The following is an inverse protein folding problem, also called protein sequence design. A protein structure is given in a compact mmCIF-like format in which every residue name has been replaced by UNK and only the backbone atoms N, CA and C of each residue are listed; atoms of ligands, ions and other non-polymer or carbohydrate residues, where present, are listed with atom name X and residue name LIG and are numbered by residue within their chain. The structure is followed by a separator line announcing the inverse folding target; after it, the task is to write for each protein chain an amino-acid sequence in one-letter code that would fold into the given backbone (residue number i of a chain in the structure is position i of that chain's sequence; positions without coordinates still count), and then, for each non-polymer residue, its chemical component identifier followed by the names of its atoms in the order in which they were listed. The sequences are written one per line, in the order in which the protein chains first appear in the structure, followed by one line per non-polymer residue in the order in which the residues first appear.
data_IF_747911755456
#
_entry.id   IF_747911755456
#
_cell.length_a   1.000
_cell.length_b   1.000
_cell.length_c   1.000
_cell.angle_alpha   90.00
_cell.angle_beta   90.00
_cell.angle_gamma   90.00
#
_symmetry.space_group_name_H-M   'P 1'
#
loop_
_entity.id
_entity.type
_entity.pdbx_description
1 polymer ?
#
# COMPACT_ATOMS: atom_id res chain seq x y z
N UNK A 1 -21.48 16.52 -0.13
CA UNK A 1 -20.79 15.61 -0.91
C UNK A 1 -19.54 15.19 -0.73
N UNK A 2 -19.04 13.93 -0.29
CA UNK A 2 -17.91 13.76 -0.01
C UNK A 2 -17.62 12.29 -0.90
N UNK A 3 -16.49 11.99 -1.22
CA UNK A 3 -15.65 10.61 -2.12
C UNK A 3 -15.19 9.80 -0.19
N UNK A 4 -14.96 8.37 -0.48
CA UNK A 4 -14.74 7.33 0.25
C UNK A 4 -14.31 6.81 -0.66
N UNK A 5 -12.81 6.10 -0.41
CA UNK A 5 -12.44 4.79 -0.79
C UNK A 5 -11.93 3.65 -0.16
N UNK A 6 -12.46 2.41 -0.67
CA UNK A 6 -11.90 1.01 0.02
C UNK A 6 -11.68 -0.06 -0.85
N UNK A 7 -10.53 -0.10 -1.08
CA UNK A 7 -9.81 -0.89 -2.20
C UNK A 7 -9.04 -2.42 -1.17
N UNK A 8 -9.31 -3.26 -2.80
CA UNK A 8 -8.38 -4.40 -1.85
C UNK A 8 -6.72 -3.90 -1.59
N UNK A 9 -6.13 -4.57 -0.65
CA UNK A 9 -4.84 -3.95 0.17
C UNK A 9 -3.56 -5.10 -0.74
N UNK A 10 -2.57 -4.90 -0.33
CA UNK A 10 -1.27 -5.39 -0.92
C UNK A 10 -0.74 -5.26 -2.24
N UNK A 11 -2.17 -5.28 -3.43
CA UNK A 11 -1.40 -4.69 -4.83
C UNK A 11 -1.27 -3.60 -5.14
N UNK A 12 0.18 -4.01 -5.46
CA UNK A 12 1.27 -2.90 -5.72
C UNK A 12 1.25 -2.30 -6.81
N UNK A 13 1.65 -0.89 -6.77
CA UNK A 13 1.08 -0.28 -8.00
C UNK A 13 2.93 0.74 -8.12
N UNK A 14 3.62 1.12 -9.34
CA UNK A 14 4.76 1.62 -9.29
C UNK A 14 4.78 2.54 -10.03
N UNK A 15 4.70 4.31 -10.15
CA UNK A 15 4.50 5.02 -10.75
C UNK A 15 5.85 6.10 -11.73
N UNK A 16 5.69 7.01 -12.29
CA UNK A 16 6.43 8.05 -12.43
C UNK A 16 5.53 9.01 -12.03
N UNK A 17 6.41 9.94 -10.85
CA UNK A 17 5.81 11.25 -9.80
C UNK A 17 4.90 12.15 -11.13
N UNK A 18 6.17 12.38 -12.03
CA UNK A 18 6.21 13.66 -13.20
C UNK A 18 5.49 13.13 -14.09
N UNK A 19 4.50 11.90 -14.21
CA UNK A 19 3.69 11.52 -15.50
C UNK A 19 2.31 11.02 -14.95
N UNK A 20 2.27 10.22 -13.48
CA UNK A 20 1.37 10.05 -13.23
C UNK A 20 1.42 8.21 -13.58
N UNK A 21 2.13 8.19 -14.20
CA UNK A 21 1.78 6.98 -15.55
C UNK A 21 2.65 5.39 -14.76
N UNK A 22 1.66 4.40 -14.42
CA UNK A 22 2.70 3.28 -13.88
C UNK A 22 3.31 3.29 -14.81
N UNK A 23 4.86 2.71 -14.17
CA UNK A 23 6.17 2.08 -15.06
C UNK A 23 5.68 0.38 -14.88
N UNK A 24 4.88 0.17 -14.28
CA UNK A 24 4.30 -1.61 -14.90
C UNK A 24 2.93 -2.06 -14.61
N UNK A 25 2.36 -2.67 -14.92
CA UNK A 25 1.05 -3.18 -14.70
C UNK A 25 0.98 -4.04 -12.86
N UNK A 26 -0.06 -3.14 -12.26
CA UNK A 26 -0.12 -3.61 -10.96
C UNK A 26 -0.01 -4.92 -10.57
N UNK A 27 0.58 -5.09 -9.78
CA UNK A 27 0.96 -6.55 -9.35
C UNK A 27 0.19 -7.15 -8.46
N UNK A 28 -0.98 -8.02 -8.64
CA UNK A 28 -2.24 -8.46 -7.48
C UNK A 28 -1.59 -9.11 -6.49
N UNK A 29 -2.25 -9.12 -5.02
CA UNK A 29 -2.18 -9.43 -3.71
C UNK A 29 -1.71 -11.09 -3.73
N UNK A 30 -2.29 -12.04 -5.33
CA UNK A 30 -2.38 -13.10 -5.27
C UNK A 30 -0.86 -13.80 -5.75
N UNK A 31 -0.64 -12.45 -6.69
CA UNK A 31 0.81 -12.74 -7.25
C UNK A 31 2.24 -13.32 -6.62
N UNK A 32 2.89 -14.39 -6.48
CA UNK A 32 3.93 -14.55 -5.84
C UNK A 32 5.41 -14.88 -6.37
N UNK A 33 5.55 -13.74 -7.29
CA UNK A 33 6.42 -13.49 -8.44
C UNK A 33 8.18 -12.66 -7.24
N UNK A 34 7.38 -12.52 -6.04
CA UNK A 34 8.22 -11.79 -4.93
C UNK A 34 8.85 -12.78 -4.18
N UNK A 35 8.35 -14.23 -4.12
CA UNK A 35 8.57 -15.64 -3.56
C UNK A 35 10.38 -15.67 -3.15
N UNK A 36 11.16 -15.38 -4.57
CA UNK A 36 12.47 -15.77 -3.84
C UNK A 36 13.18 -14.37 -3.56
N UNK A 37 12.79 -13.17 -3.07
CA UNK A 37 13.16 -12.37 -2.92
C UNK A 37 13.21 -12.71 -1.33
N UNK A 38 11.73 -13.19 -1.01
CA UNK A 38 11.10 -13.37 0.75
C UNK A 38 12.44 -14.50 0.71
N UNK A 39 12.53 -15.69 0.20
CA UNK A 39 13.10 -16.68 0.33
C UNK A 39 14.73 -16.25 0.48
N UNK A 40 15.25 -15.40 -0.01
CA UNK A 40 16.48 -14.92 0.14
C UNK A 40 16.80 -14.13 1.73
N UNK A 41 15.74 -13.26 1.90
CA UNK A 41 15.52 -12.49 2.91
C UNK A 41 15.57 -13.37 4.15
N UNK A 42 14.95 -14.61 4.34
CA UNK A 42 14.54 -15.64 5.12
C UNK A 42 16.08 -16.49 5.11
N UNK A 43 16.79 -16.72 4.50
CA UNK A 43 18.27 -17.09 4.10
C UNK A 43 19.13 -16.30 5.13
N UNK A 44 19.17 -14.94 4.62
CA UNK A 44 19.66 -14.03 5.50
C UNK A 44 19.33 -14.09 7.00
N UNK A 45 18.42 -14.83 7.68
CA UNK A 45 18.05 -14.88 8.86
C UNK A 45 17.33 -13.56 9.22
N UNK A 46 16.44 -13.16 8.40
CA UNK A 46 15.29 -11.49 8.96
C UNK A 46 13.89 -11.97 8.89
N UNK A 47 13.94 -12.68 8.86
CA UNK A 47 11.97 -13.59 8.85
C UNK A 47 11.21 -12.97 10.38
N UNK A 48 12.11 -12.96 11.03
CA UNK A 48 11.57 -12.97 12.52
C UNK A 48 11.66 -11.46 12.85
N UNK A 49 12.95 -10.41 12.44
CA UNK A 49 13.05 -9.11 12.51
C UNK A 49 11.35 -8.69 11.74
N UNK A 50 11.31 -9.20 10.48
CA UNK A 50 9.88 -8.39 9.57
C UNK A 50 8.87 -8.90 10.22
N UNK A 51 8.46 -9.90 11.08
CA UNK A 51 7.61 -10.23 11.87
C UNK A 51 7.39 -9.01 13.01
N UNK A 52 8.20 -9.09 13.78
CA UNK A 52 8.21 -8.09 14.76
C UNK A 52 7.79 -6.51 14.70
N UNK A 53 8.72 -6.00 13.48
CA UNK A 53 8.01 -4.93 13.01
C UNK A 53 6.94 -4.69 12.32
N UNK A 54 6.83 -5.43 11.92
CA UNK A 54 5.66 -5.48 10.46
C UNK A 54 4.88 -5.66 11.25
N UNK A 55 4.32 -6.98 12.41
CA UNK A 55 3.51 -7.51 12.64
C UNK A 55 3.06 -8.47 12.26
N UNK A 56 3.57 -8.76 10.42
CA UNK A 56 2.93 -9.81 9.91
C UNK A 56 4.08 -10.91 9.33
N UNK A 57 4.12 -11.95 8.77
CA UNK A 57 5.12 -13.29 8.74
C UNK A 57 5.21 -12.31 7.11
N UNK A 58 6.83 -12.78 7.16
CA UNK A 58 7.64 -12.63 5.82
C UNK A 58 6.63 -13.57 4.49
N UNK A 59 6.23 -12.90 3.35
CA UNK A 59 5.65 -13.32 2.34
C UNK A 59 5.52 -12.83 1.04
N UNK A 60 5.33 -13.20 0.05
CA UNK A 60 4.83 -12.96 -1.13
C UNK A 60 3.98 -12.49 -1.73
N UNK A 61 2.58 -12.24 -1.12
CA UNK A 61 1.68 -11.92 -0.76
C UNK A 61 1.21 -10.58 0.06
N UNK A 62 2.16 -9.34 0.68
CA UNK A 62 2.23 -8.38 1.04
C UNK A 62 3.31 -7.66 -0.32
N UNK A 63 3.37 -6.24 -0.11
CA UNK A 63 3.54 -5.39 -1.70
C UNK A 63 4.81 -5.16 -1.16
N UNK A 64 5.76 -5.39 -0.12
CA UNK A 64 7.01 -4.71 -0.32
C UNK A 64 7.91 -6.25 -1.86
N UNK A 65 7.49 -7.29 -1.37
CA UNK A 65 8.68 -8.08 -2.14
C UNK A 65 8.08 -7.87 -3.75
N UNK A 66 6.53 -7.20 -3.97
CA UNK A 66 6.27 -7.14 -5.06
C UNK A 66 6.74 -5.69 -5.79
N UNK A 67 7.21 -4.63 -4.95
CA UNK A 67 8.18 -3.83 -5.15
C UNK A 67 9.05 -3.47 -5.88
N UNK A 68 9.61 -4.78 -4.97
CA UNK A 68 11.14 -4.99 -4.67
C UNK A 68 11.51 -5.30 -6.08
N UNK A 69 10.62 -6.71 -6.48
CA UNK A 69 10.54 -6.93 -7.74
C UNK A 69 10.85 -6.35 -9.15
N UNK A 70 9.78 -5.66 -8.95
CA UNK A 70 9.50 -4.09 -10.29
C UNK A 70 10.82 -3.69 -9.87
N UNK A 71 11.69 -3.33 -9.26
CA UNK A 71 12.77 -2.44 -9.06
C UNK A 71 14.18 -3.27 -9.22
N UNK A 72 14.08 -4.37 -9.20
CA UNK A 72 15.03 -5.57 -9.72
C UNK A 72 14.46 -5.79 -11.39
N UNK A 73 13.56 -5.89 -11.75
CA UNK A 73 12.81 -6.64 -13.07
C UNK A 73 12.65 -5.59 -13.96
N UNK A 74 12.14 -4.30 -14.03
CA UNK A 74 11.77 -3.11 -14.94
C UNK A 74 12.51 -2.16 -14.96
N UNK A 75 13.46 -1.72 -16.19
CA UNK A 75 14.20 -0.73 -15.94
C UNK A 75 13.83 0.56 -16.22
N UNK A 76 12.20 1.12 -16.68
CA UNK A 76 11.93 2.25 -16.44
C UNK A 76 11.66 2.28 -14.81
N UNK A 77 11.73 1.56 -13.91
CA UNK A 77 11.07 1.88 -12.81
C UNK A 77 12.31 2.07 -11.87
N UNK A 78 13.78 1.43 -12.23
CA UNK A 78 14.85 1.38 -11.72
C UNK A 78 15.47 3.47 -12.05
N UNK A 79 15.31 3.41 -13.65
CA UNK A 79 15.77 4.75 -14.13
C UNK A 79 15.41 6.05 -13.11
N UNK A 80 13.53 5.72 -12.96
CA UNK A 80 12.75 6.66 -12.15
C UNK A 80 13.33 6.42 -11.29
N UNK A 81 13.66 5.15 -9.86
CA UNK A 81 14.51 5.45 -8.61
C UNK A 81 15.14 5.83 -8.56
N UNK A 82 16.47 5.52 -9.31
CA UNK A 82 17.80 6.91 -9.38
C UNK A 82 17.48 7.81 -10.06
N UNK A 83 16.30 8.62 -10.77
CA UNK A 83 16.00 9.74 -10.36
C UNK A 83 15.20 10.68 -9.25
N UNK A 84 14.86 9.74 -8.32
CA UNK A 84 13.70 10.33 -7.52
C UNK A 84 12.03 10.30 -7.53
N UNK A 85 11.73 9.90 -8.84
CA UNK A 85 10.69 10.21 -9.75
C UNK A 85 10.01 8.81 -9.44
N UNK A 86 10.16 7.88 -8.85
CA UNK A 86 9.38 6.60 -8.83
C UNK A 86 8.60 7.07 -7.60
N UNK A 87 7.51 6.56 -7.17
CA UNK A 87 6.33 6.53 -6.73
C UNK A 87 5.95 4.87 -6.54
N UNK A 88 5.93 4.15 -5.26
CA UNK A 88 5.44 3.13 -4.92
C UNK A 88 4.37 2.98 -4.03
N UNK A 89 3.41 2.24 -4.12
CA UNK A 89 2.49 2.22 -3.03
C UNK A 89 1.07 0.83 -3.02
N UNK A 90 -0.03 0.81 -2.40
CA UNK A 90 -0.96 0.14 -2.62
C UNK A 90 -1.81 0.98 -3.71
N UNK A 91 -3.18 0.45 -3.64
CA UNK A 91 -4.12 1.19 -4.89
C UNK A 91 -4.62 2.73 -4.26
N UNK A 92 -4.90 2.25 -2.88
CA UNK A 92 -5.28 3.45 -2.43
C UNK A 92 -4.46 4.80 -3.18
N UNK A 93 -3.37 4.71 -2.14
CA UNK A 93 -2.53 6.12 -2.87
C UNK A 93 -2.37 6.60 -4.23
N UNK A 94 -2.32 5.43 -5.46
CA UNK A 94 -2.17 5.75 -6.25
C UNK A 94 -4.22 6.40 -6.52
N UNK A 95 -5.03 6.04 -6.18
CA UNK A 95 -5.88 6.14 -6.88
C UNK A 95 -6.23 8.08 -6.25
N UNK A 96 -5.78 8.31 -5.01
CA UNK A 96 -5.75 9.47 -4.25
C UNK A 96 -4.98 10.36 -5.04
N UNK A 97 -3.64 9.78 -5.73
CA UNK A 97 -2.45 10.64 -6.65
C UNK A 97 -3.33 10.94 -8.10
N UNK A 98 -3.82 10.56 -8.67
CA UNK A 98 -4.81 10.14 -9.99
C UNK A 98 -6.08 11.18 -10.39
N UNK A 99 -6.73 11.15 -8.60
CA UNK A 99 -8.65 11.92 -8.42
C UNK A 99 -7.79 13.51 -7.65
N UNK A 100 -6.63 13.38 -7.61
CA UNK A 100 -6.70 15.12 -6.70
C UNK A 100 -5.89 15.65 -7.85
N UNK A 101 -6.02 17.14 -8.15
CA UNK A 101 -5.26 18.00 -8.86
C UNK A 101 -3.68 18.31 -8.46
N UNK A 102 -3.75 17.61 -7.02
CA UNK A 102 -2.40 18.71 -6.29
C UNK A 102 -1.26 17.29 -6.82
N UNK A 103 -2.26 15.98 -7.09
CA UNK A 103 -1.10 14.66 -6.87
C UNK A 103 -0.90 14.49 -5.74
N UNK A 104 -1.86 14.49 -4.38
CA UNK A 104 -1.50 14.24 -3.04
C UNK A 104 -1.15 12.68 -3.03
N UNK A 105 -0.10 12.70 -2.33
CA UNK A 105 0.62 10.79 -1.90
C UNK A 105 0.47 10.88 -1.27
N UNK A 106 -0.63 10.08 -0.12
CA UNK A 106 -0.97 9.81 0.75
C UNK A 106 -1.52 8.22 0.72
N UNK A 107 -1.40 7.49 1.72
CA UNK A 107 -2.20 6.26 1.92
C UNK A 107 -2.70 6.48 4.12
N UNK A 108 -3.46 5.66 3.84
CA UNK A 108 -3.47 4.85 5.14
C UNK A 108 -3.01 4.02 6.12
N UNK A 109 -3.16 4.02 7.81
CA UNK A 109 -2.72 2.43 8.56
C UNK A 109 -3.21 1.78 7.79
N UNK A 110 -4.97 1.24 7.61
CA UNK A 110 -4.97 -0.22 7.18
C UNK A 110 -4.25 -0.28 5.90
N UNK A 111 -3.64 0.46 4.47
CA UNK A 111 -3.46 -0.15 3.39
C UNK A 111 -1.77 -0.12 4.01
N UNK A 112 -1.24 0.87 4.61
CA UNK A 112 0.10 1.03 5.13
C UNK A 112 0.61 -0.63 5.90
N UNK A 113 -0.08 -1.03 6.64
CA UNK A 113 -0.09 -2.07 7.68
C UNK A 113 0.11 -3.72 6.79
N UNK A 114 -0.53 -3.32 6.02
CA UNK A 114 -0.11 -4.50 5.06
C UNK A 114 1.02 -4.72 3.72
N UNK A 115 1.84 -3.64 3.77
CA UNK A 115 3.16 -3.58 2.91
C UNK A 115 4.02 -4.49 3.40
N UNK A 116 4.30 -4.83 4.31
CA UNK A 116 5.83 -5.29 4.95
C UNK A 116 6.92 -3.88 5.05
N UNK A 117 6.36 -3.01 5.03
CA UNK A 117 7.15 -1.52 5.12
C UNK A 117 6.95 -0.87 6.42
N UNK A 118 5.84 -1.13 7.14
CA UNK A 118 5.18 -0.43 8.03
C UNK A 118 5.97 -1.16 9.46
N UNK A 119 6.04 0.30 10.16
CA UNK A 119 6.27 -0.58 11.80
C UNK A 119 5.18 -0.61 12.61
N UNK A 120 4.47 -1.66 13.44
CA UNK A 120 2.96 -1.21 13.72
C UNK A 120 3.44 -0.72 15.05
N UNK A 121 4.84 -0.75 15.96
CA UNK A 121 4.75 0.06 17.42
C UNK A 121 5.27 1.46 16.91
N UNK A 122 5.98 1.96 15.80
CA UNK A 122 6.51 3.59 15.33
C UNK A 122 5.17 4.10 15.08
N UNK A 123 4.36 3.13 14.25
CA UNK A 123 3.05 4.12 13.30
C UNK A 123 3.80 5.01 12.14
N UNK A 124 4.69 4.52 11.63
CA UNK A 124 5.68 4.74 10.62
C UNK A 124 5.86 3.95 9.72
N UNK A 125 6.73 4.31 8.29
CA UNK A 125 7.41 3.33 7.96
C UNK A 125 8.86 3.33 8.47
N UNK A 126 9.03 1.89 8.17
CA UNK A 126 10.53 0.85 8.70
C UNK A 126 11.65 1.33 7.71
N UNK A 127 12.33 1.87 8.11
CA UNK A 127 13.74 2.44 7.62
C UNK A 127 14.48 0.93 7.40
N UNK A 128 14.63 0.14 8.34
CA UNK A 128 15.11 -1.26 8.17
C UNK A 128 14.05 -2.00 7.35
N UNK A 129 13.25 -2.71 7.38
CA UNK A 129 12.35 -3.05 6.10
C UNK A 129 11.85 -2.84 4.58
N UNK A 130 11.86 -1.42 5.04
CA UNK A 130 11.90 -0.60 3.58
C UNK A 130 13.83 -0.77 2.90
N UNK A 131 14.67 -0.55 3.58
CA UNK A 131 16.04 -1.04 3.17
C UNK A 131 16.28 -2.46 2.89
N UNK A 132 15.81 -3.24 3.72
CA UNK A 132 15.86 -5.14 3.24
C UNK A 132 15.09 -5.33 1.74
N UNK A 133 14.25 -4.98 1.24
CA UNK A 133 13.37 -4.57 0.20
C UNK A 133 14.06 -4.17 -0.78
N UNK A 134 15.14 -2.75 -0.39
CA UNK A 134 15.78 -1.77 -1.57
C UNK A 134 14.77 -1.08 -2.15
N UNK A 135 13.61 -0.57 -1.18
CA UNK A 135 12.71 0.82 -1.25
C UNK A 135 13.73 2.05 -0.46
N UNK A 136 13.20 2.76 -0.93
CA UNK A 136 13.94 4.49 -0.15
C UNK A 136 12.46 4.84 0.06
N UNK A 137 12.51 5.82 1.39
CA UNK A 137 11.46 5.82 2.04
C UNK A 137 11.05 7.14 1.47
N UNK A 138 11.54 8.07 0.30
CA UNK A 138 10.95 8.98 -0.89
C UNK A 138 10.28 8.63 -1.58
N UNK A 139 9.92 7.33 -1.63
CA UNK A 139 9.50 6.44 -2.90
C UNK A 139 7.91 6.65 -2.06
N UNK A 140 7.65 6.31 -0.75
CA UNK A 140 6.51 6.26 -0.41
C UNK A 140 5.38 6.95 0.22
N UNK A 141 4.06 7.19 -0.30
CA UNK A 141 3.09 7.77 0.35
C UNK A 141 3.12 8.48 2.21
N UNK A 142 3.03 9.58 2.17
CA UNK A 142 2.21 9.81 3.72
C UNK A 142 1.41 8.96 4.49
N UNK A 143 1.41 8.48 4.80
CA UNK A 143 0.37 8.20 6.04
C UNK A 143 -0.61 8.77 7.07
N UNK A 144 -1.74 8.53 6.87
CA UNK A 144 -2.52 9.33 7.46
C UNK A 144 -3.77 8.32 8.07
N UNK A 145 -4.60 9.41 8.83
CA UNK A 145 -5.38 8.42 9.92
C UNK A 145 -6.67 8.16 8.90
N UNK A 146 -7.88 6.95 8.91
CA UNK A 146 -8.15 6.67 7.38
C UNK A 146 -9.68 7.41 7.28
N UNK A 147 -9.85 8.74 8.27
CA UNK A 147 -10.70 10.15 8.04
C UNK A 147 -9.75 11.11 7.56
N UNK A 148 -9.20 11.37 7.57
CA UNK A 148 -7.97 12.11 7.37
C UNK A 148 -8.96 12.94 6.09
N UNK A 149 -8.20 14.21 5.33
CA UNK A 149 -8.54 14.63 3.95
C UNK A 149 -7.48 14.46 3.56
N UNK A 150 -7.41 13.18 2.46
CA UNK A 150 -6.75 13.16 1.42
C UNK A 150 -6.45 13.79 0.02
N UNK A 151 -7.65 15.16 -0.16
CA UNK A 151 -7.49 16.03 -0.99
C UNK A 151 -8.86 16.24 -1.68
N UNK A 152 -9.03 17.27 -2.91
CA UNK A 152 -10.08 17.46 -3.34
C UNK A 152 -10.01 16.94 -4.52
N UNK A 153 -11.11 16.15 -5.79
CA UNK A 153 -11.06 16.27 -6.56
C UNK A 153 -12.74 16.45 -7.57
N UNK A 154 -12.47 16.96 -8.40
CA UNK A 154 -13.89 17.25 -9.41
C UNK A 154 -13.93 16.09 -10.60
N UNK A 155 -13.50 15.05 -10.58
CA UNK A 155 -13.24 13.56 -11.61
C UNK A 155 -12.96 14.60 -13.08
N UNK A 156 -11.68 15.01 -13.09
CA UNK A 156 -11.17 16.43 -14.42
C UNK A 156 -12.11 16.83 -14.85
N UNK A 157 -13.00 17.86 -14.30
CA UNK A 157 -13.92 18.43 -14.59
C UNK A 157 -15.67 17.68 -14.93
N UNK A 158 -15.50 16.73 -14.65
CA UNK A 158 -16.81 15.90 -14.40
C UNK A 158 -18.08 16.39 -13.43
N UNK A 159 -17.38 17.11 -12.04
CA UNK A 159 -18.33 18.01 -11.40
C UNK A 159 -17.75 19.25 -11.46
N UNK A 160 -19.01 19.68 -11.09
CA UNK A 160 -19.24 21.97 -10.84
C UNK A 160 -18.09 22.06 -9.96
N UNK A 161 -18.12 21.17 -8.99
CA UNK A 161 -17.27 21.69 -7.55
C UNK A 161 -16.66 20.76 -7.35
N UNK A 162 -15.18 20.61 -6.85
CA UNK A 162 -14.75 19.69 -6.85
C UNK A 162 -15.41 19.32 -4.99
N UNK A 163 -14.87 18.16 -4.77
CA UNK A 163 -15.57 17.44 -3.66
C UNK A 163 -14.13 16.34 -2.55
N UNK A 164 -14.35 16.88 -1.12
CA UNK A 164 -13.16 15.96 -0.77
C UNK A 164 -13.10 15.01 -0.51
N UNK A 165 -11.93 14.24 -0.77
CA UNK A 165 -11.70 12.57 -0.61
C UNK A 165 -11.54 12.55 1.33
N UNK A 166 -12.60 11.72 1.59
CA UNK A 166 -12.48 12.12 3.19
C UNK A 166 -12.92 10.49 3.85
N UNK A 167 -11.98 9.60 3.57
CA UNK A 167 -11.74 8.49 4.10
C UNK A 167 -10.97 7.76 2.73
N UNK A 168 -10.03 7.02 3.43
CA UNK A 168 -9.75 6.07 2.55
C UNK A 168 -9.67 4.63 3.49
N UNK A 169 -9.74 3.31 3.32
CA UNK A 169 -9.42 2.42 4.04
C UNK A 169 -9.53 0.83 3.39
N UNK A 170 -8.96 -0.02 3.97
CA UNK A 170 -8.33 -1.32 2.85
C UNK A 170 -9.97 -1.76 3.39
N UNK A 171 -10.50 -2.69 2.52
CA UNK A 171 -11.65 -3.65 2.00
C UNK A 171 -12.00 -3.97 3.36
N UNK A 172 -10.98 -5.23 3.84
CA UNK A 172 -11.07 -5.75 4.82
C UNK A 172 -11.25 -4.71 6.79
N UNK A 173 -10.51 -3.96 6.72
CA UNK A 173 -10.48 -3.09 7.57
C UNK A 173 -12.12 -2.75 7.28
N UNK A 174 -12.15 -2.02 6.30
CA UNK A 174 -13.65 -1.26 6.20
C UNK A 174 -14.87 -2.38 6.62
N UNK A 175 -14.94 -3.39 6.45
CA UNK A 175 -15.50 -4.41 7.00
C UNK A 175 -15.74 -4.94 8.58
N UNK A 176 -14.57 -4.85 8.63
CA UNK A 176 -14.64 -4.82 9.93
C UNK A 176 -15.24 -3.93 11.06
N UNK A 177 -14.86 -2.38 11.05
CA UNK A 177 -15.36 -1.49 10.91
C UNK A 177 -16.90 -1.09 10.82
N UNK A 178 -17.57 -1.70 9.92
CA UNK A 178 -18.84 -1.66 9.12
C UNK A 178 -19.83 -2.71 10.11
N UNK A 179 -18.60 -3.77 10.26
CA UNK A 179 -19.31 -4.69 11.50
C UNK A 179 -19.49 -4.55 12.79
N UNK A 180 -19.13 -3.27 12.95
CA UNK A 180 -19.37 -2.54 14.75
C UNK A 180 -17.93 -3.38 16.12
N UNK A 181 -17.16 -4.57 14.89
CA UNK A 181 -15.87 -5.03 15.29
C UNK A 181 -15.03 -3.81 16.02
N UNK A 182 -15.45 -2.97 17.14
CA UNK A 182 -14.60 -1.47 17.41
C UNK A 182 -14.02 -2.28 18.88
N UNK A 183 -14.15 -3.04 19.48
CA UNK A 183 -13.58 -3.38 21.18
C UNK A 183 -12.79 -4.76 20.70
N UNK A 184 -11.36 -4.76 21.86
CA UNK A 184 -11.11 -5.86 21.78
C UNK A 184 -11.39 -7.38 22.00
N UNK A 185 -11.48 -8.15 21.31
CA UNK A 185 -11.77 -9.67 21.29
C UNK A 185 -13.11 -9.89 20.08
N UNK A 186 -13.61 -8.70 19.65
CA UNK A 186 -14.57 -8.49 18.09
C UNK A 186 -13.59 -9.13 17.55
N UNK A 187 -14.21 -10.12 16.45
CA UNK A 187 -13.44 -10.58 15.16
C UNK A 187 -14.54 -10.69 14.20
N UNK A 188 -14.21 -10.29 13.06
CA UNK A 188 -14.87 -10.98 11.62
C UNK A 188 -14.39 -11.30 11.07
N UNK A 189 -15.40 -12.19 10.10
CA UNK A 189 -14.88 -13.79 9.50
C UNK A 189 -15.60 -13.33 7.66
N UNK A 190 -14.71 -13.39 7.02
CA UNK A 190 -14.70 -13.38 5.83
C UNK A 190 -14.69 -14.36 4.75
N UNK A 191 -15.98 -14.73 4.05
CA UNK A 191 -15.96 -15.86 3.29
C UNK A 191 -15.85 -15.48 2.03
N UNK A 192 -14.67 -15.46 1.27
CA UNK A 192 -14.59 -15.38 -0.16
C UNK A 192 -14.85 -16.36 -0.90
N UNK A 193 -14.80 -16.40 -2.33
CA UNK A 193 -15.06 -17.47 -3.23
C UNK A 193 -13.72 -18.54 -3.41
N UNK A 194 -12.55 -18.10 -3.09
CA UNK A 194 -11.14 -18.82 -2.69
C UNK A 194 -11.24 -19.33 -1.09
N UNK A 195 -11.80 -19.30 0.11
CA UNK A 195 -12.39 -19.44 1.22
C UNK A 195 -10.97 -19.58 2.44
N UNK A 196 -10.32 -18.67 2.15
CA UNK A 196 -8.47 -18.55 2.15
C UNK A 196 -8.38 -17.35 3.62
N UNK A 197 -9.67 -16.29 3.85
CA UNK A 197 -9.40 -15.27 4.50
C UNK A 197 -9.65 -15.53 6.28
N UNK A 198 -9.65 -16.00 6.73
CA UNK A 198 -9.20 -16.34 8.13
C UNK A 198 -8.53 -15.33 9.05
N UNK A 199 -8.93 -13.97 9.22
CA UNK A 199 -8.15 -13.08 10.22
C UNK A 199 -8.66 -13.01 11.71
#
# INVERSE_FOLDING_TARGET
LTLGISNQRETAVCWNKNTGRPVYNAIVWQCARGEAICNKIAEDGYAQMVQEHSGIPLSPYYSAAKIAWVLQNVPEAKEAADKGELAVGTMDSYLVYQLTKDHAFKTDYSNASRTQMFNVSALDWDEELISLFGIKKEMLAEICDSNALYGYTDFDGYLEEAIPIHGVMGDSHGALYGQGCVNPGMIKATYGTDRKSVV
#
